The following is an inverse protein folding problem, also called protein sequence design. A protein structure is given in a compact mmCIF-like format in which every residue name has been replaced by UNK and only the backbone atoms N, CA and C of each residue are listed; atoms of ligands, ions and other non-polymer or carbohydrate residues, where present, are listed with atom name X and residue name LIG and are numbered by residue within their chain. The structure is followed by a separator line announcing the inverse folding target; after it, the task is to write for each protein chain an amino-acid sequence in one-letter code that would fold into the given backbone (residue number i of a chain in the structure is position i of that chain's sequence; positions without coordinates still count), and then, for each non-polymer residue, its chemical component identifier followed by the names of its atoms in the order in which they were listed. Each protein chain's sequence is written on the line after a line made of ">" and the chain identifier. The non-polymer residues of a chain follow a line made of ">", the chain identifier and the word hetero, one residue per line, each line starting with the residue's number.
data_IF_865129125922
#
_entry.id   IF_865129125922
#
_cell.length_a   1.000
_cell.length_b   1.000
_cell.length_c   1.000
_cell.angle_alpha   90.00
_cell.angle_beta   90.00
_cell.angle_gamma   90.00
#
_symmetry.space_group_name_H-M   'P 1'
#
loop_
_entity.id
_entity.type
_entity.pdbx_description
1 polymer ?
#
# COMPACT_ATOMS: atom_id res chain seq x y z
N UNK A 1 2.46 2.91 23.93
CA UNK A 1 2.85 3.88 22.84
C UNK A 1 1.64 3.86 22.06
N UNK A 2 1.10 4.93 21.86
CA UNK A 2 -0.08 4.89 20.46
C UNK A 2 1.13 5.07 19.30
N UNK A 3 1.10 4.51 18.68
CA UNK A 3 1.94 4.20 17.36
C UNK A 3 1.50 4.91 16.40
N UNK A 4 1.76 6.32 16.23
CA UNK A 4 1.26 7.16 15.07
C UNK A 4 1.42 7.64 13.68
N UNK A 5 0.86 7.46 12.86
CA UNK A 5 1.09 7.61 11.28
C UNK A 5 2.64 8.78 11.47
N UNK A 6 3.87 7.82 10.68
CA UNK A 6 5.26 8.27 10.08
C UNK A 6 5.24 8.61 8.64
N UNK A 7 5.42 10.14 8.35
CA UNK A 7 5.89 10.28 7.07
C UNK A 7 7.58 9.30 7.11
N UNK A 8 7.20 8.64 5.42
CA UNK A 8 8.65 8.02 5.14
C UNK A 8 8.95 8.71 4.65
N UNK A 9 10.94 8.74 5.51
CA UNK A 9 11.85 9.57 5.08
C UNK A 9 13.01 8.68 4.90
N UNK A 10 13.08 7.25 4.46
CA UNK A 10 13.66 6.40 4.30
C UNK A 10 14.41 6.92 2.77
N UNK A 11 15.24 5.84 2.55
CA UNK A 11 15.91 6.69 1.06
C UNK A 11 14.78 6.50 -0.45
N UNK A 12 14.55 7.61 -0.70
CA UNK A 12 13.38 7.90 -2.17
C UNK A 12 14.21 8.41 -3.20
N UNK A 13 14.74 7.92 -4.70
CA UNK A 13 15.16 8.69 -5.48
C UNK A 13 14.00 8.33 -6.47
N UNK A 14 14.39 10.37 -7.37
CA UNK A 14 13.12 9.63 -8.51
C UNK A 14 13.33 8.50 -9.28
N UNK A 15 11.85 8.07 -9.52
CA UNK A 15 12.34 6.34 -10.60
C UNK A 15 12.88 7.13 -12.22
N UNK A 16 12.93 8.28 -12.51
CA UNK A 16 13.70 8.61 -14.15
C UNK A 16 15.11 8.54 -13.47
N UNK A 17 15.97 9.12 -12.99
CA UNK A 17 17.46 8.70 -12.26
C UNK A 17 17.57 7.45 -12.27
N UNK A 18 17.09 7.02 -11.13
CA UNK A 18 17.20 5.70 -11.35
C UNK A 18 16.85 4.60 -12.30
N UNK A 19 16.09 4.92 -13.18
CA UNK A 19 15.90 4.02 -14.32
C UNK A 19 16.74 4.73 -15.37
N UNK A 20 17.07 5.78 -15.63
CA UNK A 20 18.35 6.17 -16.30
C UNK A 20 19.66 5.50 -15.95
N UNK A 21 19.92 5.25 -14.58
CA UNK A 21 21.02 4.73 -14.06
C UNK A 21 20.98 3.06 -13.93
N UNK A 22 19.98 2.68 -14.25
CA UNK A 22 19.66 0.96 -14.59
C UNK A 22 20.17 0.28 -15.85
N UNK A 23 19.20 1.32 -16.78
CA UNK A 23 19.65 1.52 -18.25
C UNK A 23 20.75 1.73 -19.19
N UNK A 24 21.53 2.58 -18.30
CA UNK A 24 23.01 3.16 -19.05
C UNK A 24 23.83 2.65 -18.19
N UNK A 25 24.18 2.99 -16.88
CA UNK A 25 25.25 2.56 -16.10
C UNK A 25 25.70 0.98 -15.73
N UNK A 26 24.45 0.63 -15.26
CA UNK A 26 24.83 -0.66 -15.19
C UNK A 26 25.44 -1.56 -16.62
N UNK A 27 24.52 -1.44 -17.71
CA UNK A 27 24.93 -1.88 -19.06
C UNK A 27 26.45 -1.74 -19.24
N UNK A 28 26.51 -0.15 -19.00
CA UNK A 28 28.09 0.21 -19.74
C UNK A 28 28.75 -0.09 -18.77
N UNK A 29 29.08 -0.17 -17.70
CA UNK A 29 30.10 -1.16 -16.48
C UNK A 29 30.06 -2.34 -16.78
N UNK A 30 28.70 -3.37 -17.30
CA UNK A 30 29.18 -4.82 -17.76
C UNK A 30 29.63 -4.85 -19.25
N UNK A 31 29.27 -4.04 -20.17
CA UNK A 31 30.36 -3.88 -21.08
C UNK A 31 31.66 -3.88 -20.97
N UNK A 32 32.47 -2.26 -19.93
CA UNK A 32 33.63 -2.37 -19.89
C UNK A 32 34.30 -3.53 -19.16
N UNK A 33 33.71 -4.69 -18.19
CA UNK A 33 33.81 -5.53 -17.52
C UNK A 33 34.40 -6.45 -18.67
N UNK A 34 33.47 -6.24 -19.45
CA UNK A 34 33.59 -7.53 -20.76
C UNK A 34 34.86 -6.93 -21.69
N UNK A 35 35.23 -5.58 -21.62
CA UNK A 35 36.26 -5.39 -22.34
C UNK A 35 37.26 -5.43 -22.34
N UNK A 36 37.63 -5.27 -20.88
CA UNK A 36 38.70 -5.15 -19.83
C UNK A 36 39.42 -6.07 -19.23
N UNK A 37 37.96 -7.16 -19.22
CA UNK A 37 38.44 -8.25 -18.70
C UNK A 37 38.19 -9.66 -19.27
N UNK A 38 39.02 -9.45 -21.11
CA UNK A 38 38.81 -10.36 -22.05
C UNK A 38 39.57 -11.44 -21.39
N UNK A 39 41.25 -11.02 -21.04
CA UNK A 39 41.70 -11.43 -20.50
C UNK A 39 42.44 -12.70 -19.60
N UNK A 40 40.73 -12.40 -18.35
CA UNK A 40 41.02 -12.41 -17.07
C UNK A 40 39.51 -13.55 -16.96
N UNK A 41 39.87 -14.44 -17.55
CA UNK A 41 38.08 -14.98 -17.52
C UNK A 41 37.53 -15.27 -16.10
N UNK A 42 38.13 -15.82 -15.40
CA UNK A 42 37.59 -16.03 -14.35
C UNK A 42 37.68 -14.92 -13.30
N UNK A 43 37.66 -13.55 -13.38
CA UNK A 43 37.29 -12.56 -13.18
C UNK A 43 36.30 -11.81 -13.62
N UNK A 44 35.94 -11.83 -14.55
CA UNK A 44 34.95 -11.36 -15.75
C UNK A 44 33.42 -12.16 -15.80
N UNK A 45 33.25 -13.36 -15.62
CA UNK A 45 32.66 -14.31 -15.46
C UNK A 45 31.77 -13.46 -14.06
N UNK A 46 32.52 -13.90 -12.80
CA UNK A 46 31.26 -13.44 -12.01
C UNK A 46 31.27 -12.14 -11.36
N UNK A 47 31.97 -11.22 -11.92
CA UNK A 47 31.22 -9.48 -11.82
C UNK A 47 30.08 -9.20 -12.74
N UNK A 48 30.25 -10.39 -14.06
CA UNK A 48 28.91 -10.26 -15.06
C UNK A 48 27.64 -10.89 -14.32
N UNK A 49 27.77 -11.58 -13.85
CA UNK A 49 26.92 -12.61 -12.81
C UNK A 49 26.22 -11.40 -11.50
N UNK A 50 27.30 -10.88 -10.92
CA UNK A 50 26.72 -9.99 -9.67
C UNK A 50 26.01 -8.44 -10.54
N UNK A 51 27.06 -8.13 -11.63
CA UNK A 51 26.09 -6.86 -12.75
C UNK A 51 24.59 -7.12 -13.04
N UNK A 52 24.44 -9.01 -13.35
CA UNK A 52 23.10 -8.80 -13.93
C UNK A 52 21.97 -8.80 -12.67
N UNK A 53 22.63 -9.70 -11.58
CA UNK A 53 21.71 -9.69 -10.13
C UNK A 53 21.37 -8.27 -10.26
N UNK A 54 22.44 -7.31 -9.62
CA UNK A 54 22.01 -6.14 -9.34
C UNK A 54 21.26 -5.66 -10.21
N UNK A 55 21.04 -5.59 -11.30
CA UNK A 55 20.72 -5.20 -12.52
C UNK A 55 18.83 -5.57 -12.35
N UNK A 56 18.92 -6.70 -11.89
CA UNK A 56 17.11 -7.35 -11.66
C UNK A 56 16.80 -7.21 -10.14
N UNK A 57 17.55 -7.22 -9.14
CA UNK A 57 17.28 -6.77 -7.92
C UNK A 57 16.78 -5.44 -7.80
N UNK A 58 17.56 -4.41 -8.71
CA UNK A 58 16.90 -3.18 -8.84
C UNK A 58 16.02 -2.41 -9.77
N UNK A 59 15.47 -3.54 -10.16
CA UNK A 59 13.78 -3.66 -10.71
C UNK A 59 12.91 -3.50 -9.91
N UNK A 60 12.70 -4.16 -9.03
CA UNK A 60 11.97 -4.28 -8.28
C UNK A 60 11.83 -3.29 -7.38
N UNK A 61 13.18 -2.07 -7.01
CA UNK A 61 12.62 -1.07 -6.44
C UNK A 61 11.35 -0.21 -6.95
N UNK A 62 10.92 -0.17 -7.67
CA UNK A 62 10.32 0.78 -8.62
C UNK A 62 8.86 0.72 -8.67
N UNK A 63 8.41 2.20 -8.58
CA UNK A 63 6.86 2.08 -8.16
C UNK A 63 6.37 3.43 -8.71
N UNK A 64 5.11 3.42 -9.15
CA UNK A 64 4.29 5.27 -9.43
C UNK A 64 3.26 5.29 -8.15
N UNK A 65 3.22 6.51 -8.10
CA UNK A 65 2.20 6.87 -6.85
C UNK A 65 1.22 7.78 -7.78
N UNK A 66 -0.14 7.72 -7.58
CA UNK A 66 -0.98 7.99 -8.08
C UNK A 66 -1.77 9.58 -7.08
N UNK A 67 -2.52 10.26 -7.35
CA UNK A 67 -3.12 11.20 -6.19
C UNK A 67 -3.91 10.52 -6.10
N UNK A 68 -3.88 10.95 -4.19
CA UNK A 68 -4.84 10.10 -3.29
C UNK A 68 -4.59 9.18 -3.12
N UNK A 69 -3.48 8.41 -3.09
CA UNK A 69 -3.27 6.74 -2.82
C UNK A 69 -2.20 6.97 -1.69
N UNK A 70 -1.96 6.19 -0.89
CA UNK A 70 -0.94 6.03 -0.29
C UNK A 70 -0.17 5.01 -0.15
N UNK A 71 1.17 4.47 -0.02
CA UNK A 71 2.00 3.76 0.08
C UNK A 71 2.39 3.11 1.71
N UNK A 72 1.84 2.16 2.19
CA UNK A 72 2.56 1.85 3.69
C UNK A 72 4.10 1.24 3.10
N UNK A 73 5.16 1.85 3.70
CA UNK A 73 6.40 1.22 3.56
C UNK A 73 6.80 0.51 4.82
N UNK A 74 7.24 -1.14 4.75
CA UNK A 74 7.26 -2.51 5.66
C UNK A 74 8.41 -2.78 5.66
N UNK A 75 9.74 -2.87 5.94
CA UNK A 75 10.68 -3.17 6.02
C UNK A 75 11.13 -4.18 7.43
N UNK A 76 10.76 -5.81 6.73
CA UNK A 76 11.41 -6.85 7.48
C UNK A 76 10.34 -7.02 8.50
N UNK A 77 9.07 -6.43 8.33
CA UNK A 77 7.57 -6.75 9.29
C UNK A 77 7.77 -5.21 9.87
N UNK A 78 8.66 -4.31 10.26
CA UNK A 78 9.08 -2.92 11.02
C UNK A 78 8.25 -2.02 10.04
N UNK A 79 7.58 -1.46 10.67
CA UNK A 79 6.77 -0.01 9.70
C UNK A 79 7.97 0.82 9.99
N UNK A 80 7.94 1.37 8.53
CA UNK A 80 8.91 2.59 8.07
C UNK A 80 8.34 4.30 7.87
N UNK A 81 7.18 4.32 7.82
CA UNK A 81 6.43 4.99 7.00
C UNK A 81 5.67 5.12 6.32
N UNK A 82 4.29 5.89 6.20
CA UNK A 82 3.48 6.39 4.66
C UNK A 82 4.56 6.94 3.79
N UNK A 83 4.23 7.10 2.42
CA UNK A 83 4.04 7.63 1.40
C UNK A 83 3.16 7.96 0.75
N UNK A 84 3.03 9.16 0.59
CA UNK A 84 1.60 10.05 -0.16
C UNK A 84 2.15 10.71 -1.07
N UNK A 85 3.16 11.02 -1.51
CA UNK A 85 4.07 12.34 -2.50
C UNK A 85 3.26 11.40 -3.76
N UNK A 86 3.07 11.37 -5.32
CA UNK A 86 2.81 11.96 -6.38
C UNK A 86 3.63 11.90 -6.96
N UNK A 87 4.23 10.65 -8.21
CA UNK A 87 5.10 10.68 -9.29
C UNK A 87 4.99 9.01 -9.23
N UNK A 88 6.91 9.31 -9.85
CA UNK A 88 7.11 7.80 -10.40
C UNK A 88 8.53 7.66 -9.54
N UNK A 89 9.06 7.15 -8.46
CA UNK A 89 9.93 6.98 -7.21
C UNK A 89 10.11 5.10 -7.69
N UNK A 90 11.53 5.01 -7.01
CA UNK A 90 12.61 4.31 -6.62
C UNK A 90 12.72 4.22 -4.96
N UNK A 91 12.78 2.87 -4.61
CA UNK A 91 13.02 2.92 -3.16
C UNK A 91 13.71 1.52 -3.09
N UNK A 92 14.31 0.90 -1.47
CA UNK A 92 14.53 -0.02 -1.89
C UNK A 92 14.02 -1.36 -1.97
N UNK A 93 14.13 -2.57 -2.83
CA UNK A 93 13.88 -3.24 -3.47
C UNK A 93 13.41 -4.00 -2.29
N UNK A 94 13.86 -4.28 -1.44
CA UNK A 94 13.78 -5.67 -0.06
C UNK A 94 12.78 -4.61 0.57
N UNK A 95 11.94 -3.50 0.78
CA UNK A 95 10.84 -3.03 1.31
C UNK A 95 9.59 -3.67 0.29
N UNK A 96 8.64 -3.95 1.48
CA UNK A 96 7.31 -4.38 1.26
C UNK A 96 6.02 -2.74 0.85
N UNK A 97 5.79 -3.13 0.06
CA UNK A 97 5.12 -1.78 -0.18
C UNK A 97 3.36 -1.85 -0.38
N UNK A 98 2.61 -1.75 0.15
CA UNK A 98 1.24 -1.77 0.35
C UNK A 98 0.54 -0.86 0.21
N UNK A 99 0.11 -0.63 -0.88
CA UNK A 99 -0.83 0.51 -1.54
C UNK A 99 -2.09 0.62 -0.52
N UNK A 100 -2.79 1.78 -0.57
CA UNK A 100 -4.28 2.18 -0.37
C UNK A 100 -4.76 3.40 -0.62
N UNK A 101 -5.89 3.30 -0.38
CA UNK A 101 -6.88 4.42 -1.16
C UNK A 101 -7.14 5.68 -0.39
N UNK A 102 -6.95 6.65 -0.77
CA UNK A 102 -7.49 7.19 0.39
C UNK A 102 -8.51 8.44 -0.26
N UNK A 103 -8.80 7.87 -1.52
CA UNK A 103 -10.18 8.87 -2.51
C UNK A 103 -11.54 8.05 -1.53
N UNK A 104 -12.65 9.12 -0.98
CA UNK A 104 -13.83 9.27 -0.74
C UNK A 104 -14.61 8.35 -1.12
N UNK A 105 -15.43 7.33 -0.50
CA UNK A 105 -15.84 5.76 -1.15
C UNK A 105 -17.84 6.35 -0.88
N UNK A 106 -18.56 5.88 -1.17
CA UNK A 106 -19.62 6.33 -0.63
C UNK A 106 -20.25 4.93 -0.09
N UNK A 107 -21.11 4.68 0.79
CA UNK A 107 -21.24 3.24 1.26
C UNK A 107 -22.78 3.65 1.61
N UNK A 108 -23.80 3.06 0.40
CA UNK A 108 -25.11 3.07 0.76
C UNK A 108 -25.62 1.91 1.42
N UNK A 109 -26.46 1.45 2.44
CA UNK A 109 -26.67 1.05 3.49
C UNK A 109 -28.25 0.16 3.31
N UNK A 110 -28.29 -0.84 3.21
CA UNK A 110 -30.08 -1.25 2.94
C UNK A 110 -30.76 -0.98 4.19
N UNK A 111 -31.82 -0.58 4.01
CA UNK A 111 -32.47 0.12 5.56
C UNK A 111 -33.19 -1.29 6.37
N UNK A 112 -32.44 -0.82 7.19
CA UNK A 112 -32.20 -1.76 8.73
C UNK A 112 -33.95 -1.37 9.28
N UNK A 113 -34.55 -2.25 9.62
CA UNK A 113 -35.38 -2.96 10.77
C UNK A 113 -35.23 -2.47 12.17
N UNK A 114 -35.27 -1.18 12.94
CA UNK A 114 -35.31 -1.15 14.53
C UNK A 114 -36.32 -0.33 15.35
N UNK A 115 -36.38 -0.68 16.50
CA UNK A 115 -37.33 0.09 16.95
C UNK A 115 -37.21 1.42 17.40
N UNK A 116 -38.19 2.08 17.72
CA UNK A 116 -37.70 3.47 18.27
C UNK A 116 -38.19 3.33 19.87
N UNK A 117 -37.29 4.56 20.47
CA UNK A 117 -38.02 4.70 21.83
C UNK A 117 -39.69 3.79 22.87
N UNK A 118 -40.36 4.14 22.21
CA UNK A 118 -41.20 3.62 22.38
C UNK A 118 -41.87 2.27 21.77
N UNK A 119 -41.07 1.36 21.22
CA UNK A 119 -40.60 0.33 20.72
C UNK A 119 -41.48 -0.27 19.28
N UNK A 120 -42.07 1.06 18.99
CA UNK A 120 -42.08 0.77 17.50
C UNK A 120 -41.57 0.50 16.07
N UNK A 121 -41.81 -0.37 15.23
CA UNK A 121 -40.53 -0.82 14.34
C UNK A 121 -40.68 0.12 12.80
N UNK A 122 -39.66 0.66 13.18
CA UNK A 122 -38.85 1.79 11.80
C UNK A 122 -38.02 0.87 11.01
N UNK A 123 -38.12 1.53 9.32
CA UNK A 123 -37.13 0.92 9.27
C UNK A 123 -36.18 2.14 8.72
N UNK A 124 -34.94 2.50 8.85
CA UNK A 124 -33.99 3.62 8.57
C UNK A 124 -32.80 2.85 7.75
N UNK A 125 -32.92 3.60 6.55
CA UNK A 125 -31.77 3.61 5.55
C UNK A 125 -31.02 4.71 5.70
N UNK A 126 -29.41 4.08 5.35
CA UNK A 126 -28.06 5.17 5.72
C UNK A 126 -27.51 5.43 4.31
N UNK A 127 -26.80 6.47 3.74
CA UNK A 127 -26.12 6.96 2.77
C UNK A 127 -24.71 7.49 3.88
N UNK A 128 -23.63 6.62 3.53
CA UNK A 128 -22.08 7.31 4.05
C UNK A 128 -21.43 7.60 3.03
N UNK A 129 -20.50 8.95 3.10
CA UNK A 129 -19.25 9.41 2.75
C UNK A 129 -18.34 8.96 3.50
N UNK A 130 -17.17 8.16 3.48
CA UNK A 130 -16.27 7.88 4.11
C UNK A 130 -14.72 7.53 3.38
N UNK A 131 -13.52 7.74 3.84
CA UNK A 131 -12.67 7.65 3.53
C UNK A 131 -11.17 7.62 4.80
N UNK A 132 -10.44 6.94 3.86
CA UNK A 132 -9.43 6.36 5.04
C UNK A 132 -8.59 7.69 5.35
N UNK A 133 -7.83 8.28 6.44
CA UNK A 133 -7.38 9.00 7.19
C UNK A 133 -6.00 8.79 7.11
N UNK A 134 -5.55 7.60 8.37
CA UNK A 134 -5.06 7.53 9.27
C UNK A 134 -4.42 5.99 8.41
N UNK A 135 -3.36 5.92 7.62
CA UNK A 135 -3.15 4.30 7.26
C UNK A 135 -2.24 3.39 7.87
N UNK A 136 -1.46 3.95 8.98
CA UNK A 136 -1.38 3.08 10.30
C UNK A 136 -2.42 2.06 10.86
N UNK A 137 -3.33 3.39 11.63
CA UNK A 137 -4.51 2.29 11.95
C UNK A 137 -4.84 1.36 10.98
N UNK A 138 -5.49 1.96 9.51
CA UNK A 138 -5.72 0.99 8.87
C UNK A 138 -5.45 -0.29 8.59
N UNK A 139 -4.05 -0.03 8.46
CA UNK A 139 -3.20 -1.56 8.27
C UNK A 139 -2.81 -2.27 9.22
N UNK A 140 -2.72 -1.80 10.77
CA UNK A 140 -2.31 -2.30 11.38
C UNK A 140 -2.80 -2.57 12.88
N UNK A 141 -3.90 -1.95 13.27
CA UNK A 141 -4.83 -1.98 14.60
C UNK A 141 -6.23 -1.73 14.15
N UNK A 142 -7.02 -2.16 12.17
CA UNK A 142 -8.05 -2.71 12.14
C UNK A 142 -8.02 -3.80 11.31
N UNK A 143 -8.15 -4.67 11.67
CA UNK A 143 -8.11 -6.13 11.49
C UNK A 143 -9.57 -6.00 10.61
N UNK A 144 -8.97 -5.38 9.25
CA UNK A 144 -10.57 -5.68 8.36
C UNK A 144 -10.38 -6.73 7.42
N UNK A 145 -9.12 -7.79 7.71
CA UNK A 145 -8.69 -9.07 6.92
C UNK A 145 -9.90 -10.39 7.63
N UNK A 146 -10.94 -10.17 8.86
CA UNK A 146 -11.86 -11.14 9.05
C UNK A 146 -13.04 -10.67 8.29
N UNK A 147 -13.38 -9.83 8.06
CA UNK A 147 -14.69 -9.31 7.05
C UNK A 147 -14.37 -9.42 5.57
N UNK A 148 -13.23 -9.71 5.40
CA UNK A 148 -12.93 -10.05 3.63
C UNK A 148 -12.82 -11.48 3.61
N UNK A 149 -13.35 -11.59 2.30
CA UNK A 149 -13.62 -12.71 1.60
C UNK A 149 -12.00 -13.35 1.58
N UNK A 150 -11.48 -14.60 1.59
CA UNK A 150 -10.29 -14.34 2.08
C UNK A 150 -9.40 -14.46 0.15
N UNK A 151 -9.91 -14.71 -0.52
CA UNK A 151 -9.31 -14.08 -2.21
C UNK A 151 -8.80 -12.59 -2.38
N UNK A 152 -9.31 -11.96 -2.14
CA UNK A 152 -9.08 -10.77 -2.50
C UNK A 152 -8.03 -9.58 -1.63
N UNK A 153 -7.55 -10.23 -0.48
CA UNK A 153 -6.85 -9.12 0.47
C UNK A 153 -6.00 -8.62 0.01
N UNK A 154 -5.13 -8.84 -0.62
CA UNK A 154 -3.69 -8.79 -1.32
C UNK A 154 -3.61 -7.49 -2.21
N UNK A 155 -4.70 -7.41 -3.01
CA UNK A 155 -5.00 -6.38 -3.61
C UNK A 155 -5.48 -4.78 -2.87
N UNK A 156 -5.73 -3.85 -4.03
CA UNK A 156 -6.07 -2.69 -2.79
C UNK A 156 -7.73 -2.64 -3.20
N UNK A 157 -8.19 -3.07 -3.84
CA UNK A 157 -9.54 -2.85 -4.16
C UNK A 157 -10.05 -4.05 -2.93
N UNK A 158 -9.48 -5.33 -2.53
CA UNK A 158 -9.61 -6.44 -1.45
C UNK A 158 -9.72 -5.30 -0.40
N UNK A 159 -8.50 -4.49 0.33
CA UNK A 159 -8.49 -4.14 1.44
C UNK A 159 -9.82 -3.22 1.36
N UNK A 160 -9.68 -2.44 0.13
CA UNK A 160 -10.70 -0.91 0.56
C UNK A 160 -12.12 -1.86 0.86
N UNK A 161 -12.35 -3.24 0.01
CA UNK A 161 -14.03 -3.90 0.28
C UNK A 161 -14.34 -4.11 2.16
N UNK A 162 -12.48 -4.22 2.46
CA UNK A 162 -12.91 -5.05 3.64
C UNK A 162 -13.06 -3.88 4.78
N UNK A 163 -12.19 -2.65 4.49
CA UNK A 163 -12.64 -1.60 4.95
C UNK A 163 -14.31 -1.07 5.22
N UNK A 164 -14.56 -1.04 4.03
CA UNK A 164 -16.48 -1.18 3.50
C UNK A 164 -17.09 -1.80 4.54
N UNK A 165 -16.59 -2.97 4.69
CA UNK A 165 -17.45 -4.05 5.34
C UNK A 165 -17.21 -3.71 6.84
N UNK A 166 -16.24 -3.11 7.44
CA UNK A 166 -16.04 -3.13 8.85
C UNK A 166 -16.89 -1.46 8.84
N UNK A 167 -16.63 -0.52 8.02
CA UNK A 167 -17.81 0.75 8.54
C UNK A 167 -19.60 0.44 8.24
N UNK A 168 -19.64 -0.32 7.24
CA UNK A 168 -21.20 -1.14 7.16
C UNK A 168 -21.51 -1.49 8.69
N UNK A 169 -20.70 -2.49 9.42
CA UNK A 169 -21.15 -3.33 10.43
C UNK A 169 -21.32 -2.01 12.00
N UNK A 170 -20.12 -0.88 11.71
CA UNK A 170 -19.83 0.12 12.92
C UNK A 170 -21.19 1.00 12.34
N UNK A 171 -21.73 0.95 11.28
CA UNK A 171 -23.01 2.18 10.93
C UNK A 171 -24.17 1.56 11.32
N UNK A 172 -24.46 0.45 11.02
CA UNK A 172 -25.42 -0.35 11.58
C UNK A 172 -25.85 -0.25 13.03
N UNK A 173 -24.21 -0.71 14.00
CA UNK A 173 -24.61 -0.82 15.29
C UNK A 173 -24.61 0.71 15.91
N UNK A 174 -24.33 1.83 15.21
CA UNK A 174 -24.35 3.33 15.84
C UNK A 174 -25.81 3.61 15.32
N UNK A 175 -26.10 3.18 14.50
CA UNK A 175 -27.73 3.29 14.05
C UNK A 175 -28.77 2.95 14.88
N UNK A 176 -28.92 1.67 15.67
CA UNK A 176 -29.63 1.06 16.42
C UNK A 176 -29.47 1.55 18.07
N UNK A 177 -28.26 2.07 17.72
CA UNK A 177 -27.93 2.63 19.44
C UNK A 177 -28.96 4.18 19.32
N UNK A 178 -28.83 4.97 18.40
CA UNK A 178 -29.51 5.97 18.30
C UNK A 178 -30.74 5.85 18.21
N UNK A 179 -31.36 5.08 17.14
CA UNK A 179 -32.78 5.18 17.55
C UNK A 179 -33.73 4.73 18.52
N UNK A 180 -32.92 3.67 19.44
CA UNK A 180 -33.30 3.03 20.98
C UNK A 180 -33.50 4.33 21.91
N UNK A 181 -32.27 5.71 22.07
CA UNK A 181 -32.02 6.48 22.53
C UNK A 181 -33.86 7.44 22.52
#
# INVERSE_FOLDING_TARGET
>A
MEAKEKVYNGMLMNGFLALAFNLIVLPALAFLTMYYAMDILWLSIPAMIVLSLAFFIMLAGYFSQEPNEARVMVFFGKYEGTFKETGFYWVNPFMEKKKLSMRARNLDVEPIKVNDKIGNPILIGLVLVWKLKDTYKAMFEIDAQTMANKNGVATVAGRMSAFEAFVRVQSDAALRQVAGE
#
